data_IF_983033576070
#
_entry.id   IF_983033576070
#
_cell.length_a   1.000
_cell.length_b   1.000
_cell.length_c   1.000
_cell.angle_alpha   90.00
_cell.angle_beta   90.00
_cell.angle_gamma   90.00
#
_symmetry.space_group_name_H-M   'P 1'
#
loop_
_entity.id
_entity.type
_entity.pdbx_description
1 polymer ?
#
# COMPACT_ATOMS: atom_id res chain seq x y z
N UNK A 1 -39.41 3.54 -57.25
CA UNK A 1 -38.25 4.21 -56.10
C UNK A 1 -38.73 3.33 -54.28
N UNK A 2 -40.25 3.14 -54.48
CA UNK A 2 -40.02 2.71 -52.84
C UNK A 2 -39.92 0.96 -52.57
N UNK A 3 -39.20 0.50 -53.61
CA UNK A 3 -39.24 -1.16 -53.60
C UNK A 3 -37.56 -0.97 -52.63
N UNK A 4 -36.94 -0.25 -53.35
CA UNK A 4 -35.13 -0.54 -52.74
C UNK A 4 -35.04 0.80 -51.56
N UNK A 5 -35.94 1.40 -51.08
CA UNK A 5 -36.18 1.72 -49.37
C UNK A 5 -36.23 0.62 -48.26
N UNK A 6 -37.14 -0.37 -49.17
CA UNK A 6 -37.51 -1.26 -48.27
C UNK A 6 -36.06 -2.34 -47.64
N UNK A 7 -35.31 -2.78 -49.02
CA UNK A 7 -34.50 -3.65 -49.01
C UNK A 7 -33.14 -2.94 -48.29
N UNK A 8 -32.59 -1.64 -48.66
CA UNK A 8 -31.94 -0.87 -47.74
C UNK A 8 -32.40 -0.66 -46.12
N UNK A 9 -33.61 -1.12 -45.51
CA UNK A 9 -33.83 -1.31 -43.86
C UNK A 9 -33.53 -1.73 -43.60
N UNK A 10 -34.07 -3.69 -43.97
CA UNK A 10 -33.73 -4.94 -44.01
C UNK A 10 -31.91 -4.83 -44.07
N UNK A 11 -31.48 -4.53 -44.16
CA UNK A 11 -29.81 -4.66 -44.62
C UNK A 11 -29.19 -4.35 -43.49
N UNK A 12 -29.60 -2.71 -42.77
CA UNK A 12 -29.36 -2.29 -42.16
C UNK A 12 -29.81 -2.87 -40.35
N UNK A 13 -30.81 -3.36 -40.82
CA UNK A 13 -31.21 -4.53 -39.29
C UNK A 13 -30.39 -5.76 -39.43
N UNK A 14 -29.64 -6.08 -40.34
CA UNK A 14 -29.10 -7.64 -40.41
C UNK A 14 -27.26 -7.30 -40.01
N UNK A 15 -26.95 -6.02 -40.04
CA UNK A 15 -25.50 -5.56 -39.57
C UNK A 15 -25.48 -5.56 -38.22
N UNK A 16 -26.96 -4.91 -37.64
CA UNK A 16 -26.92 -4.52 -36.15
C UNK A 16 -26.59 -6.06 -34.89
N UNK A 17 -27.24 -6.84 -35.77
CA UNK A 17 -26.76 -7.99 -34.79
C UNK A 17 -25.97 -8.98 -34.67
N UNK A 18 -24.64 -8.30 -36.02
CA UNK A 18 -23.71 -8.82 -35.33
C UNK A 18 -22.73 -8.54 -34.75
N UNK A 19 -22.41 -7.24 -34.47
CA UNK A 19 -21.77 -6.05 -33.30
C UNK A 19 -22.00 -6.35 -31.62
N UNK A 20 -22.73 -7.46 -31.77
CA UNK A 20 -22.21 -7.85 -29.88
C UNK A 20 -21.99 -9.61 -30.30
N UNK A 21 -20.62 -9.39 -30.89
CA UNK A 21 -19.86 -10.57 -30.63
C UNK A 21 -18.05 -10.29 -30.08
N UNK A 22 -18.44 -9.87 -28.92
CA UNK A 22 -16.91 -9.79 -28.04
C UNK A 22 -17.30 -11.27 -27.20
N UNK A 23 -16.48 -12.32 -27.85
CA UNK A 23 -16.30 -13.40 -26.93
C UNK A 23 -14.91 -13.30 -26.65
N UNK A 24 -14.58 -13.40 -25.99
CA UNK A 24 -12.88 -13.37 -24.85
C UNK A 24 -12.42 -11.97 -24.22
N UNK A 25 -13.75 -11.52 -23.34
CA UNK A 25 -13.52 -11.44 -22.16
C UNK A 25 -13.35 -12.37 -21.14
N UNK A 26 -12.09 -12.63 -21.29
CA UNK A 26 -11.65 -13.44 -19.42
C UNK A 26 -12.37 -11.84 -18.89
N UNK A 27 -12.65 -12.10 -17.46
CA UNK A 27 -12.73 -10.85 -16.74
C UNK A 27 -11.55 -11.00 -16.38
N UNK A 28 -10.76 -9.98 -16.84
CA UNK A 28 -9.37 -9.41 -15.84
C UNK A 28 -10.20 -9.29 -14.77
N UNK A 29 -9.66 -9.89 -13.55
CA UNK A 29 -9.80 -9.93 -11.83
C UNK A 29 -10.12 -8.18 -12.22
N UNK A 30 -10.90 -7.54 -12.07
CA UNK A 30 -10.95 -6.04 -11.49
C UNK A 30 -10.41 -6.22 -10.14
N UNK A 31 -9.06 -6.15 -9.65
CA UNK A 31 -8.84 -6.04 -8.70
C UNK A 31 -9.41 -5.02 -7.91
N UNK A 32 -10.06 -5.68 -6.96
CA UNK A 32 -10.90 -4.81 -5.97
C UNK A 32 -10.47 -4.27 -5.21
N UNK A 33 -10.35 -3.00 -5.03
CA UNK A 33 -9.99 -2.04 -3.88
C UNK A 33 -9.91 -2.73 -2.45
N UNK A 34 -8.94 -3.42 -1.83
CA UNK A 34 -8.37 -4.04 -0.68
C UNK A 34 -9.34 -3.24 0.32
N UNK A 35 -9.96 -4.36 0.81
CA UNK A 35 -10.80 -3.79 2.11
C UNK A 35 -10.21 -3.72 3.44
N UNK A 36 -8.71 -3.02 3.22
CA UNK A 36 -8.04 -2.95 4.71
C UNK A 36 -8.43 -2.47 5.62
N UNK A 37 -8.81 -3.00 7.38
CA UNK A 37 -9.84 -2.51 8.06
C UNK A 37 -8.49 -2.33 9.47
N UNK A 38 -7.42 -3.03 9.40
CA UNK A 38 -6.69 -3.23 10.37
C UNK A 38 -5.22 -3.88 9.58
N UNK A 39 -4.22 -2.89 10.29
CA UNK A 39 -2.93 -3.00 10.46
C UNK A 39 -1.77 -3.63 11.63
N UNK A 40 -1.00 -4.58 11.34
CA UNK A 40 -0.37 -4.96 12.45
C UNK A 40 1.22 -4.72 11.91
N UNK A 41 1.44 -3.83 13.25
CA UNK A 41 2.81 -3.17 12.79
C UNK A 41 3.45 -4.16 13.99
N UNK A 42 4.56 -4.80 13.73
CA UNK A 42 5.65 -5.07 14.29
C UNK A 42 6.79 -4.91 14.42
N UNK A 43 7.57 -4.69 15.35
CA UNK A 43 8.52 -3.73 15.87
C UNK A 43 9.85 -4.10 16.61
N UNK A 44 11.26 -4.80 15.87
CA UNK A 44 11.70 -5.38 16.90
C UNK A 44 13.55 -4.68 16.83
N UNK A 45 14.01 -4.71 18.18
CA UNK A 45 14.84 -3.99 18.34
C UNK A 45 15.55 -5.04 17.53
N UNK A 46 16.86 -4.50 16.90
CA UNK A 46 18.05 -5.71 16.22
C UNK A 46 19.17 -5.83 16.96
N UNK A 47 19.59 -5.18 18.45
CA UNK A 47 20.61 -5.35 19.40
C UNK A 47 19.69 -6.41 20.37
N UNK A 48 18.84 -6.15 20.83
CA UNK A 48 18.23 -6.45 22.18
C UNK A 48 16.86 -8.46 21.80
N UNK A 49 16.61 -7.70 20.28
CA UNK A 49 15.48 -9.00 19.69
C UNK A 49 14.42 -8.63 20.56
N UNK A 50 14.19 -7.68 21.44
CA UNK A 50 13.14 -7.28 21.80
C UNK A 50 11.93 -6.92 20.90
N UNK A 51 10.92 -7.18 20.82
CA UNK A 51 9.68 -7.23 19.81
C UNK A 51 8.47 -6.27 20.69
N UNK A 52 7.78 -5.41 19.86
CA UNK A 52 6.57 -5.09 20.37
C UNK A 52 5.70 -5.00 18.66
N UNK A 53 4.12 -5.31 18.99
CA UNK A 53 3.71 -4.98 17.90
C UNK A 53 2.00 -3.91 18.12
N UNK A 54 1.75 -3.32 17.34
CA UNK A 54 0.98 -2.14 17.19
C UNK A 54 -0.17 -2.84 16.56
N UNK A 55 -1.25 -2.47 16.71
CA UNK A 55 -2.10 -3.00 15.98
C UNK A 55 -3.50 -1.51 15.74
N UNK A 56 -3.51 -1.19 14.56
CA UNK A 56 -3.91 -0.30 14.09
C UNK A 56 -5.56 -0.79 13.29
N UNK A 57 -6.78 -0.20 14.25
CA UNK A 57 -7.94 -0.59 13.44
C UNK A 57 -9.26 0.40 13.62
N UNK A 58 -9.78 0.79 12.39
CA UNK A 58 -10.96 1.68 13.19
C UNK A 58 -10.34 3.20 13.75
N UNK A 59 -9.52 3.85 13.41
CA UNK A 59 -8.53 4.90 13.25
C UNK A 59 -7.68 5.07 14.93
N UNK A 60 -7.34 3.71 15.16
CA UNK A 60 -6.77 3.70 16.40
C UNK A 60 -5.86 2.75 16.79
N UNK A 61 -4.71 3.75 17.17
CA UNK A 61 -3.57 2.70 17.43
C UNK A 61 -3.46 1.65 19.12
N UNK A 62 -3.50 0.98 19.06
CA UNK A 62 -3.67 -0.17 20.57
C UNK A 62 -2.40 0.77 21.57
N UNK A 63 -1.17 1.34 21.22
CA UNK A 63 -0.23 1.88 21.79
C UNK A 63 0.53 2.78 21.31
N UNK A 64 1.40 3.17 21.68
CA UNK A 64 2.76 3.76 20.96
C UNK A 64 4.00 3.10 20.85
N UNK A 65 4.75 3.48 19.83
CA UNK A 65 5.92 2.71 19.71
C UNK A 65 6.99 3.36 20.48
N UNK A 66 7.81 2.09 21.84
CA UNK A 66 8.88 3.00 22.01
C UNK A 66 10.17 2.67 21.48
N UNK A 67 10.58 3.90 21.05
CA UNK A 67 11.68 3.63 19.85
C UNK A 67 13.10 4.65 21.09
N UNK A 68 14.16 3.81 21.39
CA UNK A 68 15.37 4.43 21.91
C UNK A 68 16.31 5.30 20.85
N UNK A 69 16.88 6.20 21.13
CA UNK A 69 17.99 7.15 20.82
C UNK A 69 18.86 5.92 20.63
N UNK A 70 19.98 5.61 19.09
CA UNK A 70 21.08 5.24 18.85
C UNK A 70 20.64 3.62 19.16
N UNK A 71 19.34 3.21 18.75
CA UNK A 71 19.10 1.77 18.33
C UNK A 71 18.57 1.85 16.75
N UNK A 72 18.91 0.60 17.01
CA UNK A 72 17.99 0.37 15.19
C UNK A 72 17.13 -0.78 15.50
N UNK A 73 15.77 -0.74 14.96
CA UNK A 73 14.80 -1.68 14.71
C UNK A 73 14.02 -2.26 13.16
N UNK A 74 13.95 -3.28 13.34
CA UNK A 74 13.15 -3.81 11.89
C UNK A 74 11.77 -3.72 12.03
N UNK A 75 11.04 -3.00 11.16
CA UNK A 75 9.57 -2.56 11.07
C UNK A 75 8.83 -3.62 9.92
N UNK A 76 7.89 -4.44 10.18
CA UNK A 76 7.52 -5.39 9.26
C UNK A 76 5.58 -4.95 9.63
N UNK A 77 5.38 -4.56 8.02
CA UNK A 77 3.80 -4.10 7.97
C UNK A 77 2.80 -5.57 7.42
N UNK A 78 2.26 -5.94 8.35
CA UNK A 78 0.74 -7.01 8.05
C UNK A 78 -0.38 -6.34 8.05
N UNK A 79 -0.97 -6.15 6.84
CA UNK A 79 -2.14 -5.17 6.25
C UNK A 79 -3.11 -6.17 6.26
N UNK A 80 -4.14 -6.22 7.14
CA UNK A 80 -5.02 -6.93 7.09
C UNK A 80 -6.50 -6.50 6.79
N UNK A 81 -7.26 -7.92 6.09
CA UNK A 81 -8.99 -7.38 5.68
C UNK A 81 -9.41 -8.54 6.77
N UNK A 82 -10.86 -8.20 6.93
CA UNK A 82 -11.83 -8.46 8.03
C UNK A 82 -12.36 -9.92 7.10
N UNK A 83 -12.44 -11.11 7.46
CA UNK A 83 -13.77 -11.96 6.79
C UNK A 83 -14.66 -11.84 8.15
N UNK A 84 -15.14 -12.39 8.04
CA UNK A 84 -16.82 -12.87 8.87
C UNK A 84 -16.59 -12.73 10.30
N UNK A 85 -15.45 -14.05 10.20
CA UNK A 85 -14.86 -14.32 12.55
C UNK A 85 -13.87 -13.53 12.48
N UNK A 86 -12.86 -13.67 11.10
CA UNK A 86 -11.20 -13.34 11.41
C UNK A 86 -10.60 -12.23 10.75
N UNK A 87 -9.66 -11.66 10.98
CA UNK A 87 -8.58 -10.92 10.21
C UNK A 87 -7.81 -11.76 9.50
N UNK A 88 -7.36 -11.42 8.35
CA UNK A 88 -6.30 -12.19 7.40
C UNK A 88 -5.37 -11.02 6.59
N UNK A 89 -3.87 -11.34 6.31
CA UNK A 89 -3.45 -11.20 6.68
C UNK A 89 -3.39 -11.07 4.34
N UNK A 90 -3.53 -9.73 3.77
CA UNK A 90 -3.56 -9.54 2.31
C UNK A 90 -2.56 -8.87 1.74
N UNK A 91 -0.98 -8.90 3.18
CA UNK A 91 -0.08 -8.68 1.95
C UNK A 91 0.63 -9.30 0.67
N UNK A 92 -0.12 -11.08 0.64
CA UNK A 92 0.41 -11.72 -0.56
C UNK A 92 -0.60 -11.48 -1.84
N UNK A 93 -1.47 -10.40 -1.91
CA UNK A 93 -1.93 -9.82 -2.87
C UNK A 93 -1.02 -8.42 -2.74
N UNK A 94 -0.84 -7.72 -1.86
CA UNK A 94 -0.86 -6.48 -1.89
C UNK A 94 1.24 -6.83 -2.98
N UNK A 95 1.57 -7.82 -2.84
CA UNK A 95 2.78 -8.74 -3.40
C UNK A 95 2.80 -8.83 -4.84
N UNK A 96 1.72 -9.44 -5.34
CA UNK A 96 1.16 -10.25 -6.15
C UNK A 96 1.33 -8.51 -7.50
N UNK A 97 0.52 -7.69 -6.53
CA UNK A 97 -0.18 -6.34 -6.95
C UNK A 97 1.22 -5.34 -6.93
N UNK A 98 1.95 -5.28 -6.75
CA UNK A 98 2.92 -4.47 -5.72
C UNK A 98 3.51 -3.32 -6.98
N UNK A 99 3.22 -3.28 -8.46
CA UNK A 99 3.35 -2.29 -8.93
C UNK A 99 1.81 -1.45 -9.09
N UNK A 100 0.89 -1.81 -8.14
CA UNK A 100 0.05 -0.90 -7.85
C UNK A 100 0.30 -0.03 -6.26
N UNK A 101 0.75 -0.66 -5.75
CA UNK A 101 1.04 -0.54 -4.32
C UNK A 101 2.12 0.52 -3.95
N UNK A 102 2.50 1.37 -2.83
CA UNK A 102 3.37 1.75 -2.39
C UNK A 102 3.06 2.84 -0.98
N UNK A 103 4.56 2.09 0.05
CA UNK A 103 4.22 2.34 1.16
C UNK A 103 4.65 3.89 1.53
N UNK A 104 4.22 5.14 1.70
CA UNK A 104 4.60 6.57 2.68
C UNK A 104 5.08 6.35 3.78
N UNK A 105 5.89 6.77 4.65
CA UNK A 105 6.56 7.15 5.53
C UNK A 105 6.79 8.83 6.18
N UNK A 106 5.86 9.27 7.40
CA UNK A 106 5.92 10.74 7.09
C UNK A 106 6.33 11.06 9.19
N UNK A 107 7.08 10.88 9.38
CA UNK A 107 8.06 11.24 11.05
C UNK A 107 7.12 12.68 10.97
N UNK A 108 6.86 12.97 12.44
CA UNK A 108 7.19 14.01 13.12
C UNK A 108 7.49 14.37 14.89
N UNK A 109 8.58 15.37 14.99
CA UNK A 109 8.96 14.77 16.62
C UNK A 109 10.14 13.88 16.53
N UNK A 110 10.87 13.29 15.22
CA UNK A 110 11.37 12.40 15.32
C UNK A 110 12.14 12.58 14.10
N UNK A 111 12.94 11.80 13.50
CA UNK A 111 13.95 12.04 11.72
C UNK A 111 14.49 10.54 12.17
N UNK A 112 13.91 9.36 11.71
CA UNK A 112 14.81 8.40 11.88
C UNK A 112 15.73 8.17 10.54
N UNK A 113 16.80 7.68 10.16
CA UNK A 113 16.90 6.90 9.36
C UNK A 113 16.30 5.39 8.51
N UNK A 114 15.45 5.84 7.89
CA UNK A 114 15.37 4.51 6.91
C UNK A 114 15.22 4.16 5.76
N UNK A 115 16.20 2.70 5.93
CA UNK A 115 16.09 1.92 4.93
C UNK A 115 14.86 1.42 4.66
N UNK A 116 14.56 0.87 3.44
CA UNK A 116 13.40 -0.19 3.29
C UNK A 116 14.16 -1.46 2.58
N UNK A 117 13.34 -2.54 3.18
CA UNK A 117 14.14 -3.63 2.88
C UNK A 117 13.45 -4.74 1.76
N UNK A 118 13.21 -5.50 0.85
CA UNK A 118 12.93 -6.41 -0.10
C UNK A 118 12.03 -7.49 0.65
N UNK A 119 11.12 -7.79 0.50
CA UNK A 119 10.15 -8.59 1.19
C UNK A 119 9.37 -9.43 0.06
N UNK A 120 10.13 -9.68 -0.97
CA UNK A 120 9.26 -9.78 -2.33
C UNK A 120 8.64 -8.89 -2.97
N UNK A 121 8.61 -7.52 -2.18
CA UNK A 121 7.74 -6.72 -2.84
C UNK A 121 8.29 -5.23 -3.94
N UNK A 122 9.42 -5.94 -4.81
CA UNK A 122 10.10 -5.28 -5.36
C UNK A 122 9.23 -4.95 -6.97
N UNK A 123 8.71 -4.00 -7.09
CA UNK A 123 8.10 -3.79 -8.09
C UNK A 123 8.82 -3.57 -9.38
N UNK A 124 8.40 -3.52 -10.09
CA UNK A 124 8.98 -4.02 -11.75
C UNK A 124 9.86 -2.51 -12.41
N UNK A 125 9.61 -1.31 -11.82
CA UNK A 125 10.45 -0.23 -11.56
C UNK A 125 11.89 -0.34 -10.75
N UNK A 126 11.77 -1.49 -10.16
CA UNK A 126 12.83 -1.76 -8.93
C UNK A 126 13.44 -0.87 -7.73
N UNK A 127 11.58 -0.45 -7.61
CA UNK A 127 11.02 0.44 -6.44
C UNK A 127 10.70 -0.58 -5.03
N UNK A 128 10.99 -0.30 -3.88
CA UNK A 128 10.67 -1.49 -3.16
C UNK A 128 9.52 -0.63 -2.50
N UNK A 129 7.84 -1.73 -2.28
CA UNK A 129 6.54 -0.97 -1.69
C UNK A 129 6.97 -0.51 -0.70
N UNK A 130 7.58 -1.34 0.28
CA UNK A 130 8.15 -0.79 1.67
C UNK A 130 7.33 -1.80 3.32
N UNK A 131 6.71 -2.48 2.18
CA UNK A 131 6.24 -4.06 3.84
C UNK A 131 7.42 -4.20 4.68
N UNK A 132 9.12 -3.99 4.25
CA UNK A 132 9.73 -4.08 5.59
C UNK A 132 10.57 -3.17 5.01
N UNK A 133 11.31 -2.63 6.83
CA UNK A 133 11.78 -1.47 6.45
C UNK A 133 12.76 -1.58 7.73
N UNK A 134 14.32 -0.68 7.87
CA UNK A 134 15.46 -0.29 9.20
C UNK A 134 14.86 0.56 9.87
N UNK A 135 14.68 1.24 10.17
CA UNK A 135 14.55 2.46 10.93
C UNK A 135 15.67 2.56 12.27
N UNK A 136 17.08 3.12 11.99
CA UNK A 136 18.00 3.90 12.48
C UNK A 136 17.44 5.20 13.61
N UNK A 137 17.18 5.06 15.10
CA UNK A 137 17.36 6.92 15.69
C UNK A 137 18.49 7.36 15.86
N UNK A 138 18.24 8.44 15.18
CA UNK A 138 19.66 9.43 15.53
C UNK A 138 19.05 10.24 16.42
N UNK A 139 18.37 10.37 17.22
CA UNK A 139 18.26 11.10 18.11
C UNK A 139 16.61 10.45 19.42
N UNK A 140 16.59 10.82 20.54
CA UNK A 140 15.62 10.58 21.52
C UNK A 140 14.29 11.14 20.58
N UNK A 141 13.06 10.54 20.33
CA UNK A 141 11.54 10.54 20.16
C UNK A 141 11.45 12.36 21.28
N UNK A 142 10.89 13.79 20.69
CA UNK A 142 10.18 14.82 21.05
C UNK A 142 9.23 14.19 21.59
N UNK A 143 8.58 14.84 22.53
CA UNK A 143 7.19 14.23 23.96
C UNK A 143 5.65 14.18 22.53
N UNK A 144 5.46 14.48 21.38
CA UNK A 144 4.82 14.35 20.39
C UNK A 144 5.00 13.81 18.76
N UNK A 145 6.17 12.73 19.28
CA UNK A 145 6.53 12.60 18.01
C UNK A 145 5.84 11.03 17.30
N UNK A 146 6.05 11.35 16.12
CA UNK A 146 4.66 10.49 15.55
C UNK A 146 5.69 9.87 14.18
N UNK A 147 4.55 8.92 13.26
CA UNK A 147 4.54 8.58 12.08
C UNK A 147 3.04 8.06 11.78
N UNK A 148 3.48 9.20 10.59
CA UNK A 148 2.09 8.57 10.05
C UNK A 148 2.51 7.53 8.41
N UNK A 149 1.78 6.59 8.28
CA UNK A 149 2.04 5.60 7.53
C UNK A 149 0.71 5.42 6.31
N UNK A 150 0.88 5.68 5.00
CA UNK A 150 -0.18 5.36 4.29
C UNK A 150 0.94 4.18 3.12
N UNK A 151 -0.69 3.51 3.05
CA UNK A 151 -0.11 2.59 1.69
C UNK A 151 -1.30 2.80 0.67
N UNK A 152 -0.77 3.24 -0.62
CA UNK A 152 -0.73 4.56 -1.33
C UNK A 152 -1.47 3.05 -2.93
N UNK A 153 -2.27 3.31 -3.23
CA UNK A 153 -2.91 2.44 -4.19
C UNK A 153 -3.09 3.10 -5.74
N UNK A 154 -2.53 2.50 -6.91
CA UNK A 154 -2.59 3.30 -8.21
C UNK A 154 -1.57 4.60 -8.09
N UNK A 155 -0.57 4.73 -7.54
CA UNK A 155 0.03 6.10 -7.27
C UNK A 155 0.62 6.10 -9.33
N UNK A 156 0.64 7.50 -9.62
CA UNK A 156 0.96 7.68 -10.93
C UNK A 156 2.81 7.42 -11.21
N UNK A 157 3.33 8.05 -10.32
CA UNK A 157 4.85 7.22 -10.13
C UNK A 157 4.97 7.91 -8.22
N UNK A 158 6.35 6.48 -8.06
CA UNK A 158 6.76 6.72 -6.52
C UNK A 158 8.49 6.84 -6.73
N UNK A 159 8.48 7.49 -5.85
CA UNK A 159 10.33 7.83 -4.96
C UNK A 159 10.44 7.31 -4.06
N UNK A 160 10.93 6.11 -3.87
CA UNK A 160 11.31 5.88 -2.93
C UNK A 160 12.55 5.88 -1.85
N UNK A 161 13.53 7.08 -2.69
CA UNK A 161 14.76 7.56 -2.25
C UNK A 161 14.09 8.74 -1.39
N UNK A 162 12.60 9.18 -1.66
CA UNK A 162 12.56 10.45 -0.62
C UNK A 162 12.61 10.67 1.12
N UNK A 163 12.91 11.27 1.53
CA UNK A 163 13.98 12.99 0.84
C UNK A 163 15.56 12.50 0.40
N UNK A 164 15.55 11.76 0.42
CA UNK A 164 17.76 11.15 0.21
C UNK A 164 17.69 9.81 0.11
N UNK A 165 18.34 8.71 -0.30
CA UNK A 165 18.75 7.54 -0.88
C UNK A 165 18.84 6.68 0.95
N UNK A 166 19.54 7.53 1.75
CA UNK A 166 20.08 7.35 3.39
C UNK A 166 18.71 7.44 4.17
N UNK A 167 17.40 7.95 3.39
CA UNK A 167 16.65 8.51 4.40
C UNK A 167 15.00 8.25 3.34
N UNK A 168 14.46 7.02 3.38
CA UNK A 168 13.86 6.40 2.29
C UNK A 168 12.18 6.28 2.90
N UNK A 169 11.37 7.23 3.20
CA UNK A 169 10.64 7.70 3.49
C UNK A 169 9.10 7.50 2.44
N UNK A 170 9.97 7.45 1.10
CA UNK A 170 9.21 7.24 -0.11
C UNK A 170 7.89 8.95 0.05
N UNK A 171 7.33 8.90 -1.27
CA UNK A 171 6.58 9.88 -1.85
C UNK A 171 6.34 9.10 -2.76
N UNK A 172 4.82 9.96 -3.69
CA UNK A 172 3.41 9.76 -4.03
C UNK A 172 3.11 10.78 -5.08
N UNK A 173 3.37 10.27 -6.59
CA UNK A 173 1.92 11.29 -7.06
C UNK A 173 0.87 10.43 -7.49
N UNK A 174 -0.30 11.63 -7.41
CA UNK A 174 -1.78 10.40 -7.98
C UNK A 174 -2.16 9.15 -6.51
N UNK A 175 -3.22 8.61 -6.80
CA UNK A 175 -2.79 7.78 -6.55
C UNK A 175 -3.87 8.02 -5.15
N UNK A 176 -4.94 7.05 -4.60
CA UNK A 176 -5.87 7.19 -3.34
C UNK A 176 -4.75 6.21 -2.20
N UNK A 177 -5.25 6.83 -1.03
CA UNK A 177 -4.64 5.79 0.41
C UNK A 177 -5.95 5.10 0.54
N UNK A 178 -5.60 3.45 0.86
CA UNK A 178 -6.31 2.22 0.85
C UNK A 178 -6.40 2.45 2.46
N UNK A 179 -4.75 3.38 3.12
CA UNK A 179 -4.69 2.66 4.61
C UNK A 179 -4.08 3.99 4.88
N UNK A 180 -4.71 5.37 6.23
CA UNK A 180 -3.99 5.83 6.60
C UNK A 180 -3.60 5.88 8.37
N UNK A 181 -2.60 5.69 8.69
CA UNK A 181 -2.95 5.46 10.01
C UNK A 181 -1.64 6.13 10.47
N UNK A 182 -1.80 6.67 11.58
CA UNK A 182 -0.63 7.65 12.43
C UNK A 182 -0.48 6.75 13.79
N UNK A 183 0.89 6.46 14.54
CA UNK A 183 1.17 6.42 15.47
C UNK A 183 2.17 7.14 16.14
N UNK A 184 1.58 7.06 17.90
CA UNK A 184 2.52 8.19 18.46
C UNK A 184 4.14 7.47 19.23
N UNK A 185 5.33 8.07 19.22
CA UNK A 185 6.40 7.35 19.25
C UNK A 185 7.04 7.96 20.51
N UNK A 186 7.82 6.95 21.45
CA UNK A 186 8.27 7.49 22.91
C UNK A 186 9.08 7.22 23.20
#
# INVERSE_FOLDING_TARGET
MKKFLNLAVLFVLAVALISCRDKDHHPHDTHEHEEISKVVMKVTNLATKHEQSITYINGTASGALNLENGKRYRVELDFQSKHNDHYHSVNDEIIKERDEHFIVFKFAGVNPKLTRQSANDVRSDAKIVGLKSEWEMTAAPAANAKVQIQLMHQPTSVNQDYPSIDQQYGAVTGGDADVDMTINIQ
#
